data_IF_738946595225
#
_entry.id   IF_738946595225
#
_cell.length_a   1.000
_cell.length_b   1.000
_cell.length_c   1.000
_cell.angle_alpha   90.00
_cell.angle_beta   90.00
_cell.angle_gamma   90.00
#
_symmetry.space_group_name_H-M   'P 1'
#
loop_
_entity.id
_entity.type
_entity.pdbx_description
1 polymer ?
#
# COMPACT_ATOMS: atom_id res chain seq x y z
N UNK A 1 -39.38 -14.37 22.78
CA UNK A 1 -38.06 -14.77 22.97
C UNK A 1 -36.96 -15.19 21.89
N UNK A 2 -36.16 -14.46 21.32
CA UNK A 2 -35.34 -15.35 20.72
C UNK A 2 -35.17 -15.21 19.40
N UNK A 3 -35.04 -14.88 18.33
CA UNK A 3 -33.37 -14.40 18.01
C UNK A 3 -32.93 -14.30 16.67
N UNK A 4 -33.68 -13.84 15.82
CA UNK A 4 -32.74 -13.87 14.35
C UNK A 4 -32.13 -12.38 14.14
N UNK A 5 -31.12 -12.08 14.55
CA UNK A 5 -30.35 -11.15 14.09
C UNK A 5 -29.96 -12.15 13.07
N UNK A 6 -30.29 -11.61 11.55
CA UNK A 6 -29.69 -12.00 10.45
C UNK A 6 -28.48 -11.72 10.39
N UNK A 7 -27.16 -12.05 10.82
CA UNK A 7 -25.97 -11.60 10.90
C UNK A 7 -25.61 -11.66 9.32
N UNK A 8 -25.31 -10.36 8.61
CA UNK A 8 -25.31 -9.70 7.54
C UNK A 8 -23.90 -9.96 7.55
N UNK A 9 -23.22 -11.42 7.52
CA UNK A 9 -21.92 -11.62 6.93
C UNK A 9 -21.86 -11.94 5.41
N UNK A 10 -21.86 -10.65 4.95
CA UNK A 10 -21.56 -10.57 3.66
C UNK A 10 -20.16 -10.25 3.78
N UNK A 11 -19.57 -10.51 2.57
CA UNK A 11 -17.85 -10.06 2.24
C UNK A 11 -17.29 -8.54 2.28
N UNK A 12 -17.58 -7.93 3.72
CA UNK A 12 -16.60 -6.99 4.47
C UNK A 12 -15.49 -6.65 3.75
N UNK A 13 -14.59 -7.99 3.45
CA UNK A 13 -13.29 -8.06 3.33
C UNK A 13 -13.02 -8.04 1.77
N UNK A 14 -13.58 -7.77 0.36
CA UNK A 14 -13.57 -7.22 -0.09
C UNK A 14 -13.36 -5.94 -0.91
N UNK A 15 -14.09 -5.20 -0.59
CA UNK A 15 -13.82 -3.83 -1.41
C UNK A 15 -12.52 -3.07 -0.31
N UNK A 16 -12.15 -3.26 1.01
CA UNK A 16 -11.18 -2.62 1.68
C UNK A 16 -9.64 -3.37 0.74
N UNK A 17 -9.74 -4.74 0.83
CA UNK A 17 -9.03 -5.19 -0.04
C UNK A 17 -8.18 -4.26 -1.31
N UNK A 18 -9.44 -4.26 -1.96
CA UNK A 18 -9.79 -3.52 -3.87
C UNK A 18 -8.76 -2.16 -3.72
N UNK A 19 -9.41 -1.29 -2.67
CA UNK A 19 -9.33 0.09 -2.65
C UNK A 19 -7.55 -0.02 -2.04
N UNK A 20 -6.66 -1.43 -0.83
CA UNK A 20 -5.57 -1.04 -1.19
C UNK A 20 -4.93 -1.51 -2.15
N UNK A 21 -5.52 -2.50 -2.79
CA UNK A 21 -4.57 -2.87 -3.99
C UNK A 21 -4.41 -2.20 -5.20
N UNK A 22 -5.80 -1.12 -5.05
CA UNK A 22 -5.38 0.05 -6.52
C UNK A 22 -4.58 1.22 -6.06
N UNK A 23 -4.70 1.59 -4.92
CA UNK A 23 -3.62 2.67 -4.07
C UNK A 23 -2.46 1.80 -4.06
N UNK A 24 -1.93 0.70 -4.40
CA UNK A 24 -0.44 0.25 -4.61
C UNK A 24 -0.07 0.78 -6.11
N UNK A 25 -1.31 -0.15 -6.73
CA UNK A 25 -0.98 -0.26 -8.73
C UNK A 25 -1.02 1.55 -8.89
N UNK A 26 -1.38 2.69 -8.09
CA UNK A 26 -1.92 3.78 -8.36
C UNK A 26 -0.34 4.21 -8.47
N UNK A 27 0.59 4.20 -7.23
CA UNK A 27 1.24 4.43 -6.82
C UNK A 27 2.52 3.94 -7.66
N UNK A 28 2.92 2.55 -8.10
CA UNK A 28 3.40 1.80 -8.29
C UNK A 28 3.44 2.79 -10.39
N UNK A 29 1.95 3.13 -10.76
CA UNK A 29 2.36 3.35 -12.32
C UNK A 29 2.58 5.13 -12.04
N UNK A 30 2.67 5.67 -10.95
CA UNK A 30 3.36 7.06 -10.63
C UNK A 30 4.63 6.84 -10.94
N UNK A 31 4.98 5.75 -10.29
CA UNK A 31 6.50 5.87 -10.16
C UNK A 31 6.98 5.25 -11.50
N UNK A 32 6.17 4.51 -12.10
CA UNK A 32 7.07 4.42 -13.47
C UNK A 32 6.65 5.64 -14.73
N UNK A 33 5.88 6.55 -14.41
CA UNK A 33 5.57 7.53 -14.91
C UNK A 33 6.61 8.59 -14.52
N UNK A 34 7.49 8.62 -13.41
CA UNK A 34 8.43 9.25 -12.74
C UNK A 34 10.24 8.55 -12.99
N UNK A 35 10.24 7.88 -14.13
CA UNK A 35 11.33 7.16 -14.66
C UNK A 35 12.08 5.84 -13.52
N UNK A 36 10.85 5.39 -12.44
CA UNK A 36 11.35 4.16 -11.86
C UNK A 36 10.33 3.00 -11.90
N UNK A 37 10.62 2.23 -13.18
CA UNK A 37 9.61 1.71 -13.85
C UNK A 37 9.73 0.28 -12.98
N UNK A 38 11.03 0.54 -12.45
CA UNK A 38 11.84 -1.11 -11.33
C UNK A 38 10.83 -1.66 -10.18
N UNK A 39 9.90 -0.34 -10.04
CA UNK A 39 9.63 -0.42 -8.36
C UNK A 39 8.14 -0.76 -8.81
N UNK A 40 7.46 -0.36 -10.05
CA UNK A 40 6.14 -0.81 -10.39
C UNK A 40 5.92 -2.44 -10.16
N UNK A 41 6.60 -3.14 -10.54
CA UNK A 41 6.22 -4.79 -10.55
C UNK A 41 6.55 -5.13 -8.67
N UNK A 42 7.00 -4.34 -7.85
CA UNK A 42 7.12 -4.55 -6.41
C UNK A 42 5.78 -4.36 -5.76
N UNK A 43 5.13 -3.00 -6.58
CA UNK A 43 3.69 -2.43 -5.88
C UNK A 43 2.61 -3.31 -6.22
N UNK A 44 3.16 -3.82 -7.68
CA UNK A 44 1.79 -4.82 -8.17
C UNK A 44 1.56 -5.85 -7.18
N UNK A 45 2.94 -6.78 -7.11
CA UNK A 45 2.64 -8.07 -6.39
C UNK A 45 2.21 -7.79 -5.04
N UNK A 46 2.25 -6.79 -4.54
CA UNK A 46 2.02 -6.22 -3.06
C UNK A 46 0.50 -6.16 -3.16
N UNK A 47 -0.12 -5.51 -4.44
CA UNK A 47 -0.93 -5.66 -4.80
C UNK A 47 -2.32 -6.48 -4.43
N UNK A 48 -1.80 -7.86 -5.40
CA UNK A 48 -2.32 -8.68 -5.69
C UNK A 48 -2.42 -9.58 -4.18
N UNK A 49 -1.21 -9.38 -3.51
CA UNK A 49 -1.20 -9.92 -2.09
C UNK A 49 -1.72 -9.59 -1.27
N UNK A 50 -2.44 -8.20 -1.54
CA UNK A 50 -3.96 -8.04 -0.71
C UNK A 50 -5.41 -8.38 -1.31
N UNK A 51 -5.30 -8.68 -2.43
CA UNK A 51 -6.78 -8.96 -3.42
C UNK A 51 -6.98 -10.23 -2.96
N UNK A 52 -5.59 -11.17 -2.33
CA UNK A 52 -5.75 -12.87 -2.37
C UNK A 52 -6.13 -13.34 -0.83
N UNK A 53 -5.99 -12.18 0.21
CA UNK A 53 -6.08 -12.43 1.39
C UNK A 53 -7.06 -12.53 2.18
N UNK A 54 -7.05 -13.39 2.67
CA UNK A 54 -9.18 -13.56 3.21
C UNK A 54 -8.63 -13.22 4.85
N UNK A 55 -7.55 -13.06 5.32
CA UNK A 55 -7.93 -12.86 7.16
C UNK A 55 -7.33 -11.60 7.18
N UNK A 56 -8.00 -11.05 8.68
CA UNK A 56 -7.37 -10.05 8.81
C UNK A 56 -6.05 -9.70 9.78
N UNK A 57 -5.62 -10.67 9.93
CA UNK A 57 -4.14 -11.15 10.59
C UNK A 57 -3.25 -11.52 9.18
N UNK A 58 -3.87 -11.86 8.55
CA UNK A 58 -2.37 -11.78 7.27
C UNK A 58 -2.32 -10.37 6.41
N UNK A 59 -3.97 -9.58 6.74
CA UNK A 59 -3.91 -8.26 5.86
C UNK A 59 -2.78 -6.90 7.06
N UNK A 60 -3.06 -7.11 8.25
CA UNK A 60 -2.00 -6.94 9.09
C UNK A 60 -0.42 -7.20 9.05
N UNK A 61 -0.20 -7.99 8.87
CA UNK A 61 1.39 -8.92 8.19
C UNK A 61 1.43 -8.04 6.93
N UNK A 62 0.75 -8.51 6.18
CA UNK A 62 0.80 -7.79 4.77
C UNK A 62 0.94 -6.21 4.57
N UNK A 63 0.36 -5.23 5.56
CA UNK A 63 0.40 -4.18 5.89
C UNK A 63 1.98 -3.83 6.42
N UNK A 64 2.43 -4.81 7.36
CA UNK A 64 3.70 -4.22 8.05
C UNK A 64 4.63 -4.57 7.14
N UNK A 65 4.36 -5.62 6.03
CA UNK A 65 5.78 -5.53 4.72
C UNK A 65 5.33 -4.73 4.04
N UNK A 66 4.56 -4.44 3.79
CA UNK A 66 4.45 -2.70 2.85
C UNK A 66 5.11 -1.53 3.59
N UNK A 67 4.84 -1.39 4.90
CA UNK A 67 5.30 -0.47 5.67
C UNK A 67 7.06 -0.35 5.89
N UNK A 68 7.68 -1.25 5.86
CA UNK A 68 8.73 -2.25 6.40
C UNK A 68 9.95 -1.06 5.15
N UNK A 69 8.87 -1.06 4.01
CA UNK A 69 9.56 -0.77 2.58
C UNK A 69 9.97 1.01 3.07
N UNK A 70 8.77 1.77 3.26
CA UNK A 70 8.56 3.15 3.56
C UNK A 70 9.27 3.70 5.20
N UNK A 71 9.60 2.67 6.11
CA UNK A 71 9.75 2.82 7.25
C UNK A 71 10.86 2.39 7.61
N UNK A 72 11.91 1.28 6.99
CA UNK A 72 13.28 0.96 7.28
C UNK A 72 14.17 2.16 7.47
N UNK A 73 15.25 2.16 7.99
CA UNK A 73 16.62 3.28 8.40
C UNK A 73 16.93 2.80 6.52
N UNK A 74 17.49 2.30 6.39
CA UNK A 74 17.50 2.27 5.30
C UNK A 74 16.91 1.74 3.92
N UNK A 75 15.78 0.99 4.00
CA UNK A 75 14.43 1.66 3.38
C UNK A 75 14.17 3.00 2.51
N UNK A 76 14.07 4.09 3.97
CA UNK A 76 13.89 5.16 3.30
C UNK A 76 15.30 5.97 3.30
N UNK A 77 16.24 5.61 3.33
CA UNK A 77 17.71 6.29 2.96
C UNK A 77 17.73 5.37 1.66
N UNK A 78 17.35 4.50 1.16
CA UNK A 78 17.61 3.56 -0.22
C UNK A 78 16.63 4.50 -0.98
N UNK A 79 15.41 4.69 -0.55
CA UNK A 79 14.06 5.52 -1.39
C UNK A 79 14.78 6.80 -1.93
N UNK A 80 14.81 7.71 -0.77
CA UNK A 80 15.81 8.90 -0.76
C UNK A 80 16.81 9.28 -1.70
N UNK A 81 17.79 7.99 -1.85
CA UNK A 81 18.68 8.40 -2.83
C UNK A 81 18.19 7.44 -4.27
N UNK A 82 17.66 6.90 -4.29
CA UNK A 82 16.94 6.29 -5.67
C UNK A 82 16.57 7.64 -6.45
N UNK A 83 15.84 9.12 -5.33
CA UNK A 83 15.10 10.05 -6.06
C UNK A 83 16.07 11.18 -5.91
N UNK A 84 17.83 10.86 -5.83
CA UNK A 84 18.41 11.87 -5.73
C UNK A 84 18.41 12.47 -7.52
N UNK A 85 18.32 13.52 -7.54
CA UNK A 85 18.52 14.49 -8.40
C UNK A 85 17.22 14.09 -9.37
N UNK A 86 15.89 14.11 -9.07
CA UNK A 86 14.29 14.27 -9.41
C UNK A 86 14.52 15.79 -8.93
N UNK A 87 13.67 16.42 -10.34
CA UNK A 87 13.10 17.81 -10.16
C UNK A 87 12.15 18.61 -8.86
N UNK A 88 12.41 19.28 -8.04
CA UNK A 88 11.87 19.56 -6.74
C UNK A 88 10.37 18.79 -7.24
N UNK A 89 9.77 19.52 -7.79
CA UNK A 89 8.15 19.51 -8.41
C UNK A 89 8.17 17.66 -8.39
N UNK A 90 8.75 17.24 -9.17
CA UNK A 90 8.43 15.65 -9.15
C UNK A 90 8.86 14.65 -7.81
N UNK A 91 9.93 15.29 -7.08
CA UNK A 91 10.32 14.71 -5.54
C UNK A 91 9.00 15.15 -4.73
N UNK A 92 8.62 16.36 -5.11
CA UNK A 92 7.19 16.38 -3.68
C UNK A 92 6.09 15.93 -4.10
N UNK A 93 5.63 15.21 -5.66
CA UNK A 93 4.47 14.70 -5.71
C UNK A 93 4.69 13.42 -5.21
N UNK A 94 6.23 12.66 -5.43
CA UNK A 94 6.23 11.25 -5.16
C UNK A 94 6.18 11.31 -2.97
N UNK A 95 7.19 12.31 -2.96
CA UNK A 95 6.54 12.63 -1.36
C UNK A 95 4.82 12.45 -0.55
N UNK A 96 4.27 13.28 -1.52
CA UNK A 96 3.41 12.94 -1.16
C UNK A 96 2.42 12.06 -1.34
N UNK A 97 3.36 11.10 -2.13
CA UNK A 97 1.74 9.74 -2.65
C UNK A 97 2.56 8.63 -1.94
N UNK A 98 3.55 8.87 -1.61
CA UNK A 98 4.12 8.20 -0.42
C UNK A 98 3.66 8.03 1.18
N UNK A 99 3.50 9.25 1.43
CA UNK A 99 2.57 9.60 2.80
C UNK A 99 1.76 9.42 2.56
N UNK A 100 0.76 9.31 1.55
CA UNK A 100 -0.74 8.85 1.50
C UNK A 100 -0.68 7.18 1.82
N UNK A 101 0.38 6.93 1.56
CA UNK A 101 -0.18 5.16 1.02
C UNK A 101 0.85 4.85 2.53
N UNK A 102 1.79 5.14 3.14
CA UNK A 102 2.11 4.94 4.68
C UNK A 102 1.06 5.04 5.54
N UNK A 103 0.37 6.35 5.15
CA UNK A 103 -1.00 6.74 6.21
C UNK A 103 -2.00 5.50 6.05
N UNK A 104 -2.45 5.17 5.12
CA UNK A 104 -3.32 3.79 5.00
C UNK A 104 -2.79 2.73 5.15
N UNK A 105 -1.49 2.51 4.75
CA UNK A 105 -0.81 1.27 5.51
C UNK A 105 -0.88 1.24 7.07
N UNK A 106 -0.75 2.21 7.82
CA UNK A 106 -0.18 2.40 8.94
C UNK A 106 -2.57 2.36 9.77
N UNK A 107 -3.44 2.75 9.00
CA UNK A 107 -4.39 2.59 9.40
C UNK A 107 -5.04 0.83 9.52
N UNK A 108 -4.16 0.20 8.35
CA UNK A 108 -4.50 -1.73 8.30
C UNK A 108 -3.75 -1.73 9.62
N UNK A 109 -2.82 -1.63 10.28
CA UNK A 109 -1.84 -2.13 11.33
C UNK A 109 -2.09 -2.38 11.99
N UNK A 110 -2.93 -1.55 12.90
CA UNK A 110 -3.98 -1.20 14.12
C UNK A 110 -5.20 -2.42 13.98
#
# INVERSE_FOLDING_TARGET
MEGMWDTMTGPMTSEFNFEMAQMLRDFGENLAKLHQPQWQASFEELADSFERVETQQDRSRLAKQGLAYFTRPHGLNDWLRALEGMPDAELYCILELSWALTQELLKRNL
#
